data_IF_322580000681
#
_entry.id   IF_322580000681
#
_cell.length_a   1.000
_cell.length_b   1.000
_cell.length_c   1.000
_cell.angle_alpha   90.00
_cell.angle_beta   90.00
_cell.angle_gamma   90.00
#
_symmetry.space_group_name_H-M   'P 1'
#
loop_
_entity.id
_entity.type
_entity.pdbx_description
1 polymer ?
#
# COMPACT_ATOMS: atom_id res chain seq x y z
N UNK A 1 35.75 23.71 11.52
CA UNK A 1 34.21 23.54 11.87
C UNK A 1 33.21 23.45 10.86
N UNK A 2 32.10 22.55 11.03
CA UNK A 2 31.24 22.41 10.46
C UNK A 2 30.32 24.21 10.26
N UNK A 3 29.93 24.55 9.54
CA UNK A 3 28.70 25.74 9.29
C UNK A 3 27.41 24.78 10.11
N UNK A 4 26.65 25.11 10.94
CA UNK A 4 25.73 24.77 11.18
C UNK A 4 24.35 25.88 10.36
N UNK A 5 24.81 26.46 10.05
CA UNK A 5 23.65 27.27 8.93
C UNK A 5 23.29 26.67 8.29
N UNK A 6 24.06 26.05 7.63
CA UNK A 6 23.30 25.31 6.24
C UNK A 6 22.52 23.80 6.59
N UNK A 7 22.90 23.24 7.48
CA UNK A 7 22.27 22.42 8.15
C UNK A 7 20.97 22.95 8.33
N UNK A 8 20.62 23.88 9.29
CA UNK A 8 19.54 24.08 9.64
C UNK A 8 18.96 25.03 8.46
N UNK A 9 19.30 25.41 7.04
CA UNK A 9 18.44 25.50 5.94
C UNK A 9 17.73 24.40 5.30
N UNK A 10 19.07 23.64 5.27
CA UNK A 10 18.41 22.23 4.73
C UNK A 10 17.48 21.71 5.22
N UNK A 11 17.44 21.12 6.86
CA UNK A 11 16.21 21.21 7.70
C UNK A 11 14.96 22.22 7.24
N UNK A 12 14.68 23.43 7.02
CA UNK A 12 13.56 24.54 6.55
C UNK A 12 13.25 23.74 5.50
N UNK A 13 14.27 23.57 4.45
CA UNK A 13 14.20 22.95 2.96
C UNK A 13 12.71 21.65 3.17
N UNK A 14 13.67 20.70 3.52
CA UNK A 14 13.06 19.37 3.59
C UNK A 14 11.81 19.65 4.35
N UNK A 15 11.69 20.18 5.82
CA UNK A 15 10.23 20.66 6.13
C UNK A 15 9.47 21.13 5.93
N UNK A 16 9.33 22.06 4.31
CA UNK A 16 9.02 23.04 3.90
C UNK A 16 8.39 22.17 2.26
N UNK A 17 9.30 21.01 1.83
CA UNK A 17 8.93 20.17 1.03
C UNK A 17 8.35 19.02 1.36
N UNK A 18 8.09 18.58 2.56
CA UNK A 18 7.27 17.22 3.14
C UNK A 18 5.90 17.71 3.45
N UNK A 19 5.75 19.26 4.33
CA UNK A 19 4.53 19.96 4.13
C UNK A 19 3.57 19.75 2.80
N UNK A 20 4.53 20.40 1.86
CA UNK A 20 3.73 21.08 0.59
C UNK A 20 3.30 19.40 -0.14
N UNK A 21 4.07 18.22 0.76
CA UNK A 21 3.90 17.05 -0.25
C UNK A 21 2.20 16.33 1.02
N UNK A 22 2.00 16.96 1.96
CA UNK A 22 1.41 16.37 2.92
C UNK A 22 0.04 17.16 3.36
N UNK A 23 0.26 18.44 2.94
CA UNK A 23 -0.84 19.36 2.52
C UNK A 23 -2.36 19.42 2.02
N UNK A 24 -3.30 19.54 1.73
CA UNK A 24 -4.68 19.66 1.19
C UNK A 24 -3.94 20.14 -0.07
N UNK A 25 -4.84 19.72 -1.35
CA UNK A 25 -5.15 20.51 -2.25
C UNK A 25 -3.97 19.86 -3.41
N UNK A 26 -3.00 20.37 -3.66
CA UNK A 26 -1.79 20.29 -4.86
C UNK A 26 -1.03 19.08 -4.22
N UNK A 27 -0.38 19.15 -3.17
CA UNK A 27 0.29 18.25 -2.22
C UNK A 27 -0.01 17.05 -2.58
N UNK A 28 -1.30 16.73 -1.56
CA UNK A 28 -1.99 15.90 -1.20
C UNK A 28 -2.04 14.82 -2.84
N UNK A 29 -2.56 15.60 -3.48
CA UNK A 29 -3.39 14.77 -4.92
C UNK A 29 -1.77 14.16 -5.43
N UNK A 30 -0.78 14.69 -5.56
CA UNK A 30 0.87 14.28 -6.06
C UNK A 30 1.19 12.94 -4.88
N UNK A 31 0.96 13.20 -3.45
CA UNK A 31 1.06 11.98 -2.66
C UNK A 31 0.12 11.02 -3.08
N UNK A 32 -1.42 10.86 -3.16
CA UNK A 32 -2.29 10.33 -3.76
C UNK A 32 -1.79 9.08 -5.10
N UNK A 33 -1.58 10.09 -5.77
CA UNK A 33 -0.77 9.25 -7.00
C UNK A 33 -0.14 8.21 -6.83
N UNK A 34 1.16 8.84 -6.33
CA UNK A 34 2.53 7.99 -6.39
C UNK A 34 1.76 6.86 -5.51
N UNK A 35 1.23 6.80 -4.07
CA UNK A 35 0.74 5.57 -3.81
C UNK A 35 -0.01 4.83 -4.62
N UNK A 36 -1.18 5.33 -4.90
CA UNK A 36 -1.77 4.48 -5.98
C UNK A 36 -1.12 3.79 -7.14
N UNK A 37 -0.51 4.25 -7.70
CA UNK A 37 1.23 3.88 -8.58
C UNK A 37 1.88 2.70 -8.36
N UNK A 38 2.36 2.71 -6.81
CA UNK A 38 2.89 2.16 -6.14
C UNK A 38 2.53 0.74 -5.73
N UNK A 39 0.76 0.63 -5.24
CA UNK A 39 -0.22 -0.30 -4.70
C UNK A 39 -0.34 -1.26 -6.43
N UNK A 40 -0.63 -0.43 -7.60
CA UNK A 40 -0.30 -1.59 -8.44
C UNK A 40 0.00 -2.91 -8.76
N UNK A 41 1.17 -3.27 -8.50
CA UNK A 41 2.12 -4.23 -8.55
C UNK A 41 2.04 -5.10 -7.75
N UNK A 42 1.67 -4.62 -6.41
CA UNK A 42 1.32 -5.28 -5.15
C UNK A 42 0.08 -5.77 -5.10
N UNK A 43 -0.89 -5.24 -5.70
CA UNK A 43 -2.45 -5.43 -5.87
C UNK A 43 -2.62 -6.98 -7.41
N UNK A 44 -2.02 -6.50 -8.22
CA UNK A 44 -2.07 -7.68 -9.18
C UNK A 44 -1.31 -8.78 -9.16
N UNK A 45 0.30 -8.58 -8.19
CA UNK A 45 0.45 -9.88 -7.36
C UNK A 45 -0.42 -10.99 -6.59
N UNK A 46 -1.24 -10.02 -5.73
CA UNK A 46 -1.79 -10.22 -4.97
C UNK A 46 -3.16 -11.45 -5.31
N UNK A 47 -3.98 -10.56 -6.69
CA UNK A 47 -4.56 -11.18 -7.23
C UNK A 47 -4.39 -12.35 -7.80
N UNK A 48 -2.88 -12.02 -8.62
CA UNK A 48 -2.06 -13.40 -9.21
C UNK A 48 -1.89 -14.80 -8.15
N UNK A 49 -1.65 -14.46 -7.02
CA UNK A 49 -1.39 -15.75 -5.66
C UNK A 49 -3.10 -16.04 -5.28
N UNK A 50 -3.83 -15.11 -5.64
CA UNK A 50 -5.12 -15.75 -5.34
C UNK A 50 -6.07 -16.44 -6.08
N UNK A 51 -5.56 -16.41 -7.58
CA UNK A 51 -6.18 -17.13 -8.53
C UNK A 51 -5.68 -18.72 -8.58
N UNK A 52 -4.31 -18.78 -8.25
CA UNK A 52 -3.59 -20.03 -8.48
C UNK A 52 -4.02 -21.37 -7.22
N UNK A 53 -5.11 -20.58 -6.24
CA UNK A 53 -5.48 -21.71 -5.11
C UNK A 53 -6.75 -22.27 -5.88
N UNK A 54 -6.87 -23.95 -6.04
CA UNK A 54 -7.75 -24.59 -6.89
C UNK A 54 -8.78 -24.35 -5.89
N UNK A 55 -9.02 -24.02 -4.49
CA UNK A 55 -10.05 -24.13 -3.43
C UNK A 55 -10.56 -22.56 -3.80
N UNK A 56 -10.34 -22.08 -3.85
CA UNK A 56 -10.93 -20.58 -4.23
C UNK A 56 -12.10 -20.94 -5.48
N UNK A 57 -13.09 -21.54 -5.12
CA UNK A 57 -14.06 -21.82 -6.00
C UNK A 57 -14.94 -21.21 -6.73
N UNK A 58 -14.85 -19.95 -6.47
CA UNK A 58 -16.12 -18.90 -6.74
C UNK A 58 -15.49 -17.55 -7.10
N UNK A 59 -13.85 -17.85 -7.49
CA UNK A 59 -13.58 -16.29 -7.41
C UNK A 59 -13.46 -15.10 -6.77
N UNK A 60 -14.55 -15.37 -5.79
CA UNK A 60 -15.28 -14.07 -5.13
C UNK A 60 -13.84 -13.12 -4.38
N UNK A 61 -12.88 -13.91 -3.85
CA UNK A 61 -11.75 -13.83 -2.96
C UNK A 61 -10.57 -12.61 -3.96
N UNK A 62 -10.64 -13.14 -5.27
CA UNK A 62 -9.77 -12.30 -6.17
C UNK A 62 -10.62 -11.28 -6.62
N UNK A 63 -11.92 -11.24 -6.62
CA UNK A 63 -12.63 -9.95 -7.40
C UNK A 63 -12.55 -9.17 -6.58
N UNK A 64 -12.73 -9.78 -4.92
CA UNK A 64 -12.70 -8.89 -4.04
C UNK A 64 -11.64 -7.74 -3.67
N UNK A 65 -10.19 -8.61 -3.87
CA UNK A 65 -8.81 -7.60 -4.03
C UNK A 65 -8.94 -6.19 -4.63
N UNK A 66 -8.69 -5.29 -3.59
CA UNK A 66 -9.07 -4.23 -4.54
C UNK A 66 -7.65 -2.95 -3.69
N UNK A 67 -7.55 -1.83 -4.38
CA UNK A 67 -6.85 -0.94 -3.52
C UNK A 67 -7.57 0.52 -3.01
N UNK A 68 -7.42 0.43 -1.96
CA UNK A 68 -8.17 1.20 -1.02
C UNK A 68 -7.48 2.76 -1.13
N UNK A 69 -8.58 3.64 -0.74
CA UNK A 69 -8.23 5.40 -0.61
C UNK A 69 -7.09 5.41 0.16
N UNK A 70 -6.38 6.32 -0.39
CA UNK A 70 -5.53 7.05 0.62
C UNK A 70 -5.94 7.89 1.96
N UNK A 71 -5.37 7.54 3.13
CA UNK A 71 -5.57 7.88 4.32
C UNK A 71 -4.49 8.21 5.03
N UNK A 72 -5.07 9.32 6.02
CA UNK A 72 -3.42 10.16 6.78
C UNK A 72 -3.97 9.55 7.91
N UNK A 73 -2.49 9.05 8.78
CA UNK A 73 -2.31 8.89 9.97
C UNK A 73 -2.19 9.67 11.06
N UNK A 74 -3.02 9.61 12.40
CA UNK A 74 -3.14 10.07 13.19
C UNK A 74 -1.54 10.56 13.69
N UNK A 75 -0.15 9.87 13.38
CA UNK A 75 1.16 10.32 13.75
C UNK A 75 1.85 10.87 12.93
N UNK A 76 0.71 11.14 11.54
CA UNK A 76 1.64 11.71 10.25
C UNK A 76 1.85 10.83 8.90
N UNK A 77 1.99 11.23 8.24
CA UNK A 77 2.44 10.11 7.10
C UNK A 77 0.57 9.93 6.82
N UNK A 78 0.93 9.45 5.42
CA UNK A 78 -0.09 9.12 4.38
C UNK A 78 0.42 7.29 4.29
N UNK A 79 -0.83 6.42 3.73
CA UNK A 79 -0.70 5.09 3.68
C UNK A 79 -2.15 4.80 2.49
N UNK A 80 -1.71 3.72 2.50
CA UNK A 80 -2.78 3.08 1.27
C UNK A 80 -2.80 1.72 1.85
N UNK A 81 -4.14 0.98 1.71
CA UNK A 81 -4.41 -0.28 1.93
C UNK A 81 -4.60 -1.00 0.83
N UNK A 82 -4.10 -2.71 0.43
CA UNK A 82 -4.17 -3.18 -0.49
C UNK A 82 -5.05 -4.22 0.06
N UNK A 83 -6.03 -5.46 -0.70
CA UNK A 83 -6.15 -6.41 -0.12
C UNK A 83 -7.92 -6.37 -0.14
N UNK A 84 -8.45 -7.51 0.63
CA UNK A 84 -9.72 -7.28 0.87
C UNK A 84 -10.16 -6.25 2.11
N UNK A 85 -11.09 -5.32 1.12
CA UNK A 85 -11.68 -4.34 2.61
C UNK A 85 -13.13 -5.11 2.91
N UNK A 86 -13.59 -5.20 4.01
CA UNK A 86 -14.81 -5.89 4.56
C UNK A 86 -15.80 -5.35 3.71
N UNK A 87 -15.85 -4.20 3.54
CA UNK A 87 -17.08 -3.26 3.47
C UNK A 87 -17.49 -4.01 2.15
N UNK A 88 -16.10 -3.98 1.28
CA UNK A 88 -16.36 -4.54 -0.36
C UNK A 88 -16.68 -6.16 -0.40
N UNK A 89 -16.91 -6.76 0.67
CA UNK A 89 -17.51 -8.12 1.08
C UNK A 89 -18.59 -8.39 1.18
N UNK A 90 -19.33 -9.14 -0.28
CA UNK A 90 -20.77 -9.35 -0.14
C UNK A 90 -21.27 -10.60 0.76
N UNK A 91 -20.39 -11.51 1.22
CA UNK A 91 -20.71 -12.67 1.13
C UNK A 91 -20.70 -13.24 3.31
N UNK A 92 -22.06 -13.68 4.02
CA UNK A 92 -22.29 -13.38 5.37
C UNK A 92 -21.09 -14.51 5.93
N UNK A 93 -20.09 -14.76 5.36
CA UNK A 93 -19.26 -15.55 5.99
C UNK A 93 -17.77 -15.02 5.62
N UNK A 94 -17.30 -14.14 6.58
CA UNK A 94 -15.74 -13.26 5.73
C UNK A 94 -14.40 -14.16 5.85
N UNK A 95 -13.90 -14.45 5.03
CA UNK A 95 -13.01 -15.68 4.77
C UNK A 95 -11.31 -15.07 4.62
N UNK A 96 -11.44 -13.97 3.96
CA UNK A 96 -9.81 -13.72 3.64
C UNK A 96 -8.84 -13.90 4.14
N UNK A 97 -9.14 -13.58 5.35
CA UNK A 97 -7.99 -13.87 6.46
C UNK A 97 -7.96 -15.10 7.02
N UNK A 98 -8.90 -15.83 7.05
CA UNK A 98 -8.72 -17.51 6.89
C UNK A 98 -7.65 -18.19 5.89
N UNK A 99 -8.17 -17.65 4.54
CA UNK A 99 -7.00 -17.98 3.54
C UNK A 99 -5.78 -17.78 3.41
N UNK A 100 -5.40 -16.52 4.05
CA UNK A 100 -3.87 -16.44 4.32
C UNK A 100 -3.60 -17.36 6.09
N UNK A 101 -3.91 -16.86 6.20
CA UNK A 101 -3.66 -17.81 7.76
C UNK A 101 -3.90 -18.98 8.17
N UNK A 102 -4.72 -19.63 7.50
CA UNK A 102 -5.67 -20.87 7.93
C UNK A 102 -6.67 -20.58 9.11
N UNK A 103 -7.25 -21.86 9.55
CA UNK A 103 -7.74 -21.86 10.52
C UNK A 103 -8.25 -23.44 11.15
N UNK A 104 -8.16 -23.43 12.30
CA UNK A 104 -8.10 -24.86 13.00
C UNK A 104 -9.75 -24.94 13.47
N UNK A 105 -10.18 -25.59 14.11
CA UNK A 105 -11.14 -26.12 14.49
C UNK A 105 -12.18 -27.11 14.08
N UNK A 106 -13.69 -27.17 14.02
CA UNK A 106 -14.11 -28.08 13.40
C UNK A 106 -13.93 -27.77 11.58
N UNK A 107 -12.99 -28.61 10.74
CA UNK A 107 -13.08 -28.44 9.07
C UNK A 107 -12.18 -27.61 8.90
N UNK A 108 -11.12 -27.80 9.09
CA UNK A 108 -10.11 -26.69 9.65
C UNK A 108 -9.37 -27.12 7.99
N UNK A 109 -8.70 -25.76 7.67
CA UNK A 109 -7.98 -25.45 6.53
C UNK A 109 -6.61 -25.19 6.64
N UNK A 110 -5.72 -25.28 6.11
CA UNK A 110 -4.01 -25.11 5.73
C UNK A 110 -4.38 -23.62 4.95
N UNK A 111 -3.36 -22.51 5.67
CA UNK A 111 -2.98 -21.63 5.05
C UNK A 111 -2.87 -21.53 3.13
N UNK A 112 -3.32 -20.58 2.80
CA UNK A 112 -2.77 -20.39 1.43
C UNK A 112 -2.64 -18.77 1.34
N UNK A 113 -1.48 -18.24 1.56
CA UNK A 113 -1.05 -17.11 1.78
C UNK A 113 -1.16 -15.87 0.30
N UNK A 114 -1.74 -15.09 0.24
CA UNK A 114 -2.28 -14.56 -1.03
C UNK A 114 -1.51 -12.96 -0.82
N UNK A 115 -1.53 -12.48 0.50
CA UNK A 115 -0.69 -11.32 0.93
C UNK A 115 0.47 -11.44 1.02
N UNK A 116 0.98 -11.91 2.14
CA UNK A 116 2.66 -12.02 2.46
C UNK A 116 3.67 -12.18 1.21
N UNK A 117 3.08 -13.53 0.47
CA UNK A 117 3.99 -13.81 -0.72
C UNK A 117 4.05 -12.47 -1.52
N UNK A 118 2.65 -11.95 -2.21
CA UNK A 118 2.79 -10.57 -2.85
C UNK A 118 3.73 -9.86 -2.67
N UNK A 119 3.45 -9.40 -1.10
CA UNK A 119 4.36 -8.38 -0.60
C UNK A 119 6.26 -9.01 -0.68
N UNK A 120 6.31 -9.52 -0.47
CA UNK A 120 7.54 -10.28 -0.15
C UNK A 120 8.24 -9.83 -2.35
N UNK A 121 7.58 -10.34 -3.00
CA UNK A 121 7.81 -10.51 -4.14
C UNK A 121 8.05 -8.68 -4.54
N UNK A 122 7.31 -8.04 -4.35
CA UNK A 122 6.63 -6.72 -5.31
C UNK A 122 7.27 -5.69 -4.35
N UNK A 123 7.88 -6.06 -2.66
CA UNK A 123 8.21 -4.78 -2.03
C UNK A 123 9.49 -4.04 -2.44
N UNK A 124 10.41 -4.26 -3.26
CA UNK A 124 11.41 -3.64 -3.52
C UNK A 124 11.07 -2.75 -4.95
N UNK A 125 10.14 -3.05 -5.95
CA UNK A 125 9.47 -2.75 -7.24
C UNK A 125 8.57 -1.39 -6.45
N UNK A 126 7.37 -1.53 -5.11
CA UNK A 126 6.48 -0.77 -4.67
C UNK A 126 7.21 0.43 -4.07
N UNK A 127 9.03 0.12 -3.25
CA UNK A 127 9.66 1.10 -3.10
C UNK A 127 10.38 2.26 -3.58
N UNK A 128 10.47 1.57 -5.08
CA UNK A 128 11.33 1.80 -6.30
C UNK A 128 10.08 3.47 -7.06
N UNK A 129 8.90 2.90 -6.92
CA UNK A 129 8.33 3.47 -7.40
C UNK A 129 7.76 4.75 -6.74
N UNK A 130 7.60 4.45 -5.35
CA UNK A 130 7.66 5.58 -4.23
C UNK A 130 8.95 6.71 -4.28
N UNK A 131 9.79 6.23 -4.49
CA UNK A 131 11.25 6.85 -4.15
C UNK A 131 11.10 7.86 -5.62
N UNK A 132 10.81 6.96 -6.61
CA UNK A 132 11.34 7.83 -7.90
C UNK A 132 9.88 8.64 -8.24
N UNK A 133 9.11 8.31 -7.72
CA UNK A 133 7.79 9.44 -7.38
C UNK A 133 8.05 10.96 -6.69
N UNK A 134 8.30 10.46 -5.63
CA UNK A 134 9.25 11.28 -4.92
C UNK A 134 10.24 12.50 -4.92
N UNK A 135 11.07 11.59 -5.95
CA UNK A 135 12.00 12.36 -6.45
C UNK A 135 11.75 13.37 -7.33
N UNK A 136 11.00 12.96 -8.30
CA UNK A 136 9.97 13.50 -9.25
C UNK A 136 9.46 14.69 -8.82
N UNK A 137 8.80 14.72 -8.11
CA UNK A 137 7.72 15.76 -7.07
C UNK A 137 8.93 16.93 -6.45
N UNK A 138 9.76 16.23 -5.63
CA UNK A 138 10.85 17.41 -4.71
C UNK A 138 11.49 18.25 -5.92
N UNK A 139 12.14 17.33 -7.32
CA UNK A 139 13.08 18.04 -8.69
C UNK A 139 11.58 19.28 -8.91
N UNK A 140 10.12 19.00 -9.04
CA UNK A 140 9.22 20.17 -9.28
C UNK A 140 9.20 21.33 -8.62
N UNK A 141 9.50 20.82 -7.32
CA UNK A 141 9.57 21.81 -5.92
C UNK A 141 10.63 22.72 -6.15
N UNK A 142 12.08 22.66 -6.54
CA UNK A 142 12.63 22.60 -6.78
C UNK A 142 13.60 24.29 -7.49
#
# INVERSE_FOLDING_TARGET
MMKTEGLDELRIQIAEMASALDTEGAGAAVTRIILEKAAVPVHDQMKQNASKDPKIITGALHEAISIGSVRKRAQGGKYITIGVHRKDWSEEDYYPAYVEYGHGGPGPAPSHPYIRPAYDVTEDEAYELIRDGLREALDRLM
#
